data_IF_684987683075
#
_entry.id   IF_684987683075
#
_cell.length_a   1.000
_cell.length_b   1.000
_cell.length_c   1.000
_cell.angle_alpha   90.00
_cell.angle_beta   90.00
_cell.angle_gamma   90.00
#
_symmetry.space_group_name_H-M   'P 1'
#
loop_
_entity.id
_entity.type
_entity.pdbx_description
1 polymer ?
#
# COMPACT_ATOMS: atom_id res chain seq x y z
N UNK A 1 -1.99 0.74 20.04
CA UNK A 1 -1.46 2.25 20.19
C UNK A 1 -1.38 3.18 19.19
N UNK A 2 -1.73 4.50 19.38
CA UNK A 2 -2.03 5.26 18.16
C UNK A 2 -3.14 4.89 16.77
N UNK A 3 -4.34 4.52 17.15
CA UNK A 3 -5.29 3.64 16.15
C UNK A 3 -5.87 5.23 15.31
N UNK A 4 -6.03 6.24 15.58
CA UNK A 4 -6.82 6.86 14.95
C UNK A 4 -5.52 7.82 14.16
N UNK A 5 -4.43 7.76 14.12
CA UNK A 5 -3.02 8.33 13.57
C UNK A 5 -2.75 7.40 12.53
N UNK A 6 -2.70 6.07 12.82
CA UNK A 6 -2.78 5.07 11.58
C UNK A 6 -3.53 4.81 10.79
N UNK A 7 -4.73 4.99 11.43
CA UNK A 7 -5.93 4.94 10.42
C UNK A 7 -5.14 6.14 8.99
N UNK A 8 -4.63 7.13 9.47
CA UNK A 8 -4.37 7.98 8.13
C UNK A 8 -3.38 7.35 7.10
N UNK A 9 -3.13 6.29 7.54
CA UNK A 9 -2.66 5.42 6.46
C UNK A 9 -3.75 5.47 4.48
N UNK A 10 -4.43 5.84 5.03
CA UNK A 10 -5.68 6.22 3.96
C UNK A 10 -4.89 7.46 3.30
N UNK A 11 -3.96 8.28 3.79
CA UNK A 11 -3.48 9.22 2.53
C UNK A 11 -2.51 8.66 1.46
N UNK A 12 -3.05 9.32 0.01
CA UNK A 12 -2.02 8.39 -0.73
C UNK A 12 -0.44 8.72 -0.45
N UNK A 13 0.25 7.15 -0.65
CA UNK A 13 1.39 7.31 -0.78
C UNK A 13 2.42 6.35 -1.28
N UNK A 14 3.52 6.20 -1.63
CA UNK A 14 4.52 5.37 -2.03
C UNK A 14 5.49 5.20 -1.28
N UNK A 15 6.13 3.62 -1.32
CA UNK A 15 7.13 2.97 -0.58
C UNK A 15 8.30 2.91 -1.32
N UNK A 16 9.51 2.59 -0.70
CA UNK A 16 11.22 2.80 -1.73
C UNK A 16 11.44 1.59 -1.68
N UNK A 17 10.43 0.43 -0.93
CA UNK A 17 10.43 -0.83 -1.37
C UNK A 17 8.98 -1.42 -1.56
N UNK A 18 8.95 -2.82 -2.09
CA UNK A 18 7.71 -3.30 -2.03
C UNK A 18 6.53 -3.67 -0.39
N UNK A 19 5.02 -3.49 -0.73
CA UNK A 19 4.70 -3.18 0.00
C UNK A 19 3.91 -4.65 -0.11
N UNK A 20 4.52 -5.91 1.28
CA UNK A 20 3.81 -6.75 0.99
C UNK A 20 2.84 -7.37 2.17
N UNK A 21 1.70 -7.72 1.95
CA UNK A 21 0.65 -7.82 2.86
C UNK A 21 -0.18 -9.18 2.71
N UNK A 22 0.03 -9.90 3.96
CA UNK A 22 -0.97 -11.31 3.80
C UNK A 22 -2.12 -11.52 4.94
N UNK A 23 -3.06 -11.29 4.93
CA UNK A 23 -3.83 -11.57 5.68
C UNK A 23 -4.69 -12.32 6.46
N UNK A 24 -4.53 -12.00 7.44
CA UNK A 24 -4.59 -13.59 8.68
C UNK A 24 -5.90 -13.41 9.15
N UNK A 25 -6.75 -12.77 9.22
CA UNK A 25 -8.49 -12.52 9.50
C UNK A 25 -8.94 -10.84 9.26
N UNK A 26 -10.20 -11.20 8.93
CA UNK A 26 -11.12 -9.62 8.95
C UNK A 26 -10.59 -9.24 7.30
N UNK A 27 -10.87 -8.01 6.95
CA UNK A 27 -10.75 -6.98 5.25
C UNK A 27 -10.03 -5.77 5.73
N UNK A 28 -10.27 -5.35 4.44
CA UNK A 28 -9.99 -3.68 4.02
C UNK A 28 -9.94 -3.67 2.59
N UNK A 29 -9.78 -2.43 2.12
CA UNK A 29 -9.12 -2.33 0.55
C UNK A 29 -7.42 -1.45 0.75
N UNK A 30 -6.82 -1.91 -0.50
CA UNK A 30 -6.04 -1.00 -1.32
C UNK A 30 -6.47 -0.64 -2.50
N UNK A 31 -6.38 0.82 -2.23
CA UNK A 31 -6.64 1.71 -3.30
C UNK A 31 -4.96 1.84 -4.26
N UNK A 32 -5.01 1.32 -5.56
CA UNK A 32 -4.05 1.49 -5.56
C UNK A 32 -4.58 2.41 -7.86
N UNK A 33 -3.41 3.67 -7.75
CA UNK A 33 -3.50 4.11 -8.97
C UNK A 33 -3.49 3.17 -10.48
N UNK A 34 -4.18 3.43 -11.38
CA UNK A 34 -3.90 2.68 -12.67
C UNK A 34 -2.31 3.84 -14.03
N UNK A 35 -2.59 3.21 -14.79
CA UNK A 35 -1.91 3.97 -15.92
C UNK A 35 -2.21 5.32 -16.25
N UNK A 36 -3.76 5.56 -16.18
CA UNK A 36 -4.39 6.67 -16.43
C UNK A 36 -4.58 7.73 -15.44
N UNK A 37 -4.01 7.22 -13.85
CA UNK A 37 -3.89 7.70 -12.74
C UNK A 37 -5.59 7.94 -11.70
N UNK A 38 -6.00 6.79 -12.47
CA UNK A 38 -7.35 6.46 -11.98
C UNK A 38 -7.24 5.67 -10.66
N UNK A 39 -8.50 5.65 -9.92
CA UNK A 39 -8.18 4.66 -8.41
C UNK A 39 -8.90 3.44 -8.98
N UNK A 40 -8.15 1.53 -8.69
CA UNK A 40 -8.92 0.86 -8.55
C UNK A 40 -8.45 0.15 -7.27
N UNK A 41 -9.45 -0.10 -6.71
CA UNK A 41 -9.78 -0.69 -5.51
C UNK A 41 -9.83 -2.55 -5.38
N UNK A 42 -9.04 -2.88 -4.63
CA UNK A 42 -8.93 -3.99 -4.41
C UNK A 42 -9.08 -4.62 -3.03
N UNK A 43 -10.10 -5.44 -2.83
CA UNK A 43 -10.83 -6.18 -1.72
C UNK A 43 -9.63 -7.29 -1.37
N UNK A 44 -9.15 -6.94 -0.49
CA UNK A 44 -8.51 -7.95 0.37
C UNK A 44 -9.22 -8.76 1.81
N UNK A 45 -9.17 -9.84 2.02
CA UNK A 45 -9.71 -10.67 3.00
C UNK A 45 -8.92 -12.26 3.49
N UNK A 46 -8.89 -12.71 4.49
CA UNK A 46 -8.60 -13.77 5.02
C UNK A 46 -8.41 -14.70 3.89
N UNK A 47 -6.86 -15.11 4.07
CA UNK A 47 -5.94 -15.67 2.86
C UNK A 47 -4.98 -15.41 1.60
N UNK A 48 -5.90 -13.56 1.85
CA UNK A 48 -5.40 -13.15 0.41
C UNK A 48 -4.33 -12.51 0.26
N UNK A 49 -2.98 -12.45 0.10
CA UNK A 49 -0.95 -12.23 -0.46
C UNK A 49 -1.73 -10.84 -1.38
N UNK A 50 -0.93 -9.71 -1.65
CA UNK A 50 -0.55 -8.84 -2.22
C UNK A 50 0.56 -8.71 -2.02
N UNK A 51 1.29 -7.81 -2.88
CA UNK A 51 2.94 -7.06 -3.18
C UNK A 51 2.32 -5.86 -3.91
N UNK A 52 2.76 -4.51 -3.48
CA UNK A 52 2.38 -3.51 -4.08
C UNK A 52 4.00 -3.29 -4.58
N UNK A 53 4.58 -3.16 -5.31
CA UNK A 53 5.72 -3.05 -5.79
C UNK A 53 5.96 -1.52 -5.47
N UNK A 54 7.48 -1.44 -4.99
CA UNK A 54 8.18 0.04 -4.97
C UNK A 54 7.71 0.96 -6.06
N UNK A 55 7.37 2.49 -5.33
CA UNK A 55 7.15 3.41 -6.70
C UNK A 55 5.72 3.52 -6.84
N UNK A 56 5.06 2.53 -6.67
CA UNK A 56 3.08 2.52 -6.82
C UNK A 56 2.76 3.70 -6.23
N UNK A 57 1.82 4.38 -6.58
CA UNK A 57 0.78 5.28 -5.89
C UNK A 57 0.09 4.41 -5.20
N UNK A 58 -0.26 4.51 -3.74
CA UNK A 58 -1.51 3.53 -3.28
C UNK A 58 -1.92 4.23 -1.64
N UNK A 59 -3.02 3.62 -1.35
CA UNK A 59 -3.05 4.36 0.17
C UNK A 59 -4.45 2.49 0.65
N UNK A 60 -4.36 2.40 1.96
CA UNK A 60 -5.33 1.09 2.84
C UNK A 60 -6.23 1.92 3.54
N UNK A 61 -7.61 1.26 3.53
CA UNK A 61 -8.40 1.66 4.53
C UNK A 61 -9.45 0.56 5.02
N UNK A 62 -9.38 0.31 6.40
CA UNK A 62 -10.54 -0.35 6.28
C UNK A 62 -12.14 -0.32 5.57
N UNK A 63 -12.65 -1.55 5.61
CA UNK A 63 -13.78 -1.59 5.34
C UNK A 63 -14.86 -1.52 6.30
N UNK A 64 -16.08 -1.67 5.53
CA UNK A 64 -16.97 -1.13 6.73
C UNK A 64 -16.92 -2.66 8.35
N UNK A 65 -16.45 -3.40 8.34
CA UNK A 65 -16.19 -4.25 9.51
C UNK A 65 -15.45 -3.45 10.42
N UNK A 66 -14.24 -2.34 9.62
CA UNK A 66 -13.48 -1.83 10.86
C UNK A 66 -12.58 -2.73 11.23
N UNK A 67 -12.16 -4.07 10.63
CA UNK A 67 -10.97 -4.56 11.21
C UNK A 67 -10.49 -5.45 10.60
N UNK A 68 -8.90 -5.62 10.30
CA UNK A 68 -7.99 -6.18 9.36
C UNK A 68 -6.79 -6.65 10.71
N UNK A 69 -6.50 -8.08 10.56
CA UNK A 69 -5.24 -8.65 10.83
C UNK A 69 -4.50 -9.10 10.05
N UNK A 70 -3.17 -8.43 9.47
CA UNK A 70 -2.23 -8.59 8.70
C UNK A 70 -0.82 -9.31 8.78
N UNK A 71 -0.35 -9.91 8.21
CA UNK A 71 1.19 -10.32 8.49
C UNK A 71 1.64 -9.15 7.16
N UNK A 72 2.81 -8.90 7.60
CA UNK A 72 3.75 -7.90 7.08
C UNK A 72 4.91 -8.92 6.76
N UNK A 73 5.19 -8.31 5.27
CA UNK A 73 6.54 -9.75 4.68
C UNK A 73 7.61 -8.30 4.13
N UNK A 74 8.74 -8.35 3.93
CA UNK A 74 10.07 -7.56 3.92
C UNK A 74 10.68 -8.89 3.00
N UNK A 75 11.78 -7.97 2.57
CA UNK A 75 12.96 -8.34 1.71
C UNK A 75 14.13 -7.71 2.38
N UNK A 76 14.56 -8.53 3.55
CA UNK A 76 15.56 -8.05 4.16
C UNK A 76 14.87 -7.01 5.30
N UNK A 77 15.79 -6.13 6.13
CA UNK A 77 15.56 -5.33 7.03
C UNK A 77 14.24 -4.14 6.91
N UNK A 78 13.11 -4.16 7.39
CA UNK A 78 11.99 -3.42 7.47
C UNK A 78 12.10 -1.73 7.52
N UNK A 79 11.87 -1.38 6.12
CA UNK A 79 11.57 0.16 6.01
C UNK A 79 10.26 0.44 6.07
N UNK A 80 9.82 1.38 7.05
CA UNK A 80 7.92 1.35 6.87
C UNK A 80 8.09 3.04 6.12
N UNK A 81 8.54 3.64 6.05
CA UNK A 81 8.73 5.36 5.73
C UNK A 81 7.81 5.19 4.75
N UNK A 82 6.28 6.27 4.69
CA UNK A 82 5.37 6.37 3.40
C UNK A 82 5.89 7.95 3.30
N UNK A 83 5.71 7.86 1.99
CA UNK A 83 5.97 9.46 1.34
C UNK A 83 5.26 9.47 0.76
N UNK A 84 4.31 10.43 1.27
CA UNK A 84 2.80 11.18 0.73
C UNK A 84 3.00 11.79 -0.95
N UNK A 85 1.90 11.60 -1.39
CA UNK A 85 1.86 12.16 -2.88
C UNK A 85 1.77 14.02 -2.58
N UNK A 86 2.81 14.71 -3.22
CA UNK A 86 4.02 14.30 -4.22
C UNK A 86 5.08 13.40 -4.00
N UNK A 87 5.77 12.65 -4.58
CA UNK A 87 6.63 12.06 -4.19
C UNK A 87 7.49 11.28 -5.57
N UNK A 88 7.26 12.04 -6.73
CA UNK A 88 8.00 11.78 -7.54
C UNK A 88 9.60 11.85 -8.32
N UNK A 89 10.08 12.38 -6.62
CA UNK A 89 11.32 12.71 -6.98
C UNK A 89 12.45 11.95 -6.58
N UNK A 90 11.69 10.66 -6.51
CA UNK A 90 12.55 9.18 -5.74
C UNK A 90 12.78 8.17 -7.11
N UNK A 91 13.74 7.71 -6.74
CA UNK A 91 14.60 6.50 -7.87
C UNK A 91 13.54 5.40 -7.92
N UNK A 92 13.07 4.99 -6.94
CA UNK A 92 11.69 4.16 -6.83
C UNK A 92 10.98 4.29 -7.61
N UNK A 93 10.29 5.53 -7.94
CA UNK A 93 8.84 6.21 -8.65
C UNK A 93 9.56 6.39 -10.16
N UNK A 94 10.83 6.49 -10.28
CA UNK A 94 11.24 6.59 -11.96
C UNK A 94 11.64 5.10 -12.29
N UNK A 95 11.75 4.08 -11.50
CA UNK A 95 11.90 3.21 -11.92
C UNK A 95 10.53 2.21 -12.29
N UNK A 96 10.00 2.89 -11.10
CA UNK A 96 8.25 2.01 -11.84
C UNK A 96 7.27 2.76 -12.86
N UNK A 97 7.47 3.67 -12.58
CA UNK A 97 7.01 4.21 -13.92
C UNK A 97 7.80 3.78 -15.97
N UNK A 98 9.27 3.44 -15.70
CA UNK A 98 9.66 3.03 -16.75
C UNK A 98 9.24 1.27 -16.74
N UNK A 99 8.38 1.10 -15.64
CA UNK A 99 8.43 -0.47 -15.99
C UNK A 99 7.01 -0.51 -16.14
N UNK A 100 6.43 0.59 -16.10
CA UNK A 100 4.61 0.47 -16.80
C UNK A 100 5.05 0.79 -18.65
N UNK A 101 5.84 1.39 -18.80
CA UNK A 101 5.82 1.89 -20.38
C UNK A 101 6.44 0.65 -21.41
#
# INVERSE_FOLDING_TARGET
PNYEEKLRNYEEHLHLDDEIRYILDGSGYFDVRDKEEKWIRIFMRKGDMITLPAGIYHRFTLDENNYVKAMRLFVGEPVWTPYNRPADNFEARTKYIQFLT
#
